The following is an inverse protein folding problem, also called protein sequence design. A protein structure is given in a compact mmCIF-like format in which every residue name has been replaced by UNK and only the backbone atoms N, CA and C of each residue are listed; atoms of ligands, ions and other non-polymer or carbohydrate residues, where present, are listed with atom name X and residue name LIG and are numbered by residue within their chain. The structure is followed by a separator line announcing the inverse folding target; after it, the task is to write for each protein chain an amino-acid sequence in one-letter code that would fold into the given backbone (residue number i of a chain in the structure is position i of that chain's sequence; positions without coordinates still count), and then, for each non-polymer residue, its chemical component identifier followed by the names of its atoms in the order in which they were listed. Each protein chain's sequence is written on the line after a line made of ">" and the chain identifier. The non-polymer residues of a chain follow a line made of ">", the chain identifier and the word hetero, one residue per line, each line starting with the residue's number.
data_IF_023098895540
#
_entry.id   IF_023098895540
#
_cell.length_a   1.000
_cell.length_b   1.000
_cell.length_c   1.000
_cell.angle_alpha   90.00
_cell.angle_beta   90.00
_cell.angle_gamma   90.00
#
_symmetry.space_group_name_H-M   'P 1'
#
loop_
_entity.id
_entity.type
_entity.pdbx_description
1 polymer ?
#
# COMPACT_ATOMS: atom_id res chain seq x y z
N UNK A 1 22.20 -3.66 21.66
CA UNK A 1 21.32 -4.41 20.69
C UNK A 1 21.81 -3.24 19.00
N UNK A 2 21.92 -3.85 18.50
CA UNK A 2 22.62 -3.26 17.13
C UNK A 2 22.14 -4.13 16.20
N UNK A 3 20.99 -2.86 15.50
CA UNK A 3 20.25 -2.83 14.19
C UNK A 3 20.75 -3.00 13.53
N UNK A 4 20.19 -4.49 12.16
CA UNK A 4 20.55 -4.48 11.14
C UNK A 4 20.68 -3.54 10.41
N UNK A 5 21.78 -3.38 9.44
CA UNK A 5 21.89 -2.16 8.65
C UNK A 5 21.30 -2.94 7.38
N UNK A 6 19.97 -2.73 6.57
CA UNK A 6 19.08 -2.60 5.76
C UNK A 6 19.23 -2.13 4.36
N UNK A 7 19.51 -2.50 3.73
CA UNK A 7 19.65 -1.75 2.09
C UNK A 7 18.54 -1.07 1.48
N UNK A 8 19.06 -0.07 0.96
CA UNK A 8 18.29 1.18 0.75
C UNK A 8 17.32 0.66 -0.31
N UNK A 9 17.23 -0.77 -0.90
CA UNK A 9 16.31 -1.02 -1.82
C UNK A 9 15.02 -1.68 -1.01
N UNK A 10 14.87 -2.01 0.30
CA UNK A 10 14.06 -2.10 0.93
C UNK A 10 12.71 -1.14 1.40
N UNK A 11 13.40 0.40 1.16
CA UNK A 11 13.12 1.85 1.07
C UNK A 11 11.81 2.14 0.14
N UNK A 12 11.86 1.58 -1.22
CA UNK A 12 10.98 1.78 -2.27
C UNK A 12 9.88 1.05 -2.61
N UNK A 13 9.38 -0.06 -1.99
CA UNK A 13 8.23 -0.56 -2.19
C UNK A 13 7.85 -1.10 -1.01
N UNK A 14 7.04 -0.28 -0.05
CA UNK A 14 5.68 -1.18 1.21
C UNK A 14 4.89 -2.23 0.86
N UNK A 15 4.92 -2.11 -0.38
CA UNK A 15 3.74 -3.47 -0.67
C UNK A 15 4.62 -5.01 -1.05
N UNK A 16 6.02 -4.37 -1.10
CA UNK A 16 6.95 -5.94 -0.57
C UNK A 16 7.61 -6.57 -0.02
N UNK A 17 7.29 -5.51 1.67
CA UNK A 17 8.09 -6.00 2.51
C UNK A 17 7.25 -7.80 2.94
N UNK A 18 8.57 -8.98 3.08
CA UNK A 18 8.12 -9.92 3.66
C UNK A 18 7.90 -9.52 5.01
N UNK A 19 6.77 -10.21 5.56
CA UNK A 19 6.59 -9.51 6.91
C UNK A 19 7.53 -11.08 7.54
N UNK A 20 8.09 -10.02 8.57
CA UNK A 20 9.03 -10.93 8.90
C UNK A 20 9.15 -11.97 9.13
N UNK A 21 8.41 -12.83 9.92
CA UNK A 21 7.79 -14.74 10.05
C UNK A 21 8.45 -14.47 11.68
N UNK A 22 7.58 -13.62 12.51
CA UNK A 22 7.63 -14.63 14.08
C UNK A 22 7.49 -16.19 13.59
N UNK A 23 8.77 -16.98 14.38
CA UNK A 23 8.68 -18.44 13.62
C UNK A 23 7.45 -19.16 14.72
N UNK A 24 6.35 -18.48 14.93
CA UNK A 24 5.08 -18.97 15.66
C UNK A 24 3.92 -19.12 14.62
N UNK A 25 4.33 -18.75 13.86
CA UNK A 25 2.92 -18.34 12.05
C UNK A 25 3.43 -19.97 11.14
N UNK A 26 4.19 -20.63 11.35
CA UNK A 26 4.18 -21.82 10.82
C UNK A 26 3.02 -22.98 10.37
N UNK A 27 1.81 -22.15 11.46
CA UNK A 27 0.73 -23.70 11.21
C UNK A 27 -0.76 -22.97 10.59
N UNK A 28 -0.58 -21.25 9.94
CA UNK A 28 -2.20 -21.11 9.91
C UNK A 28 -1.90 -20.18 8.74
N UNK A 29 -0.87 -20.26 7.48
CA UNK A 29 -0.82 -19.94 6.16
C UNK A 29 -0.71 -20.62 5.24
N UNK A 30 -1.02 -21.54 5.35
CA UNK A 30 -1.54 -22.61 4.43
C UNK A 30 -2.66 -21.79 3.27
N UNK A 31 -2.96 -20.80 3.29
CA UNK A 31 -3.91 -20.20 2.58
C UNK A 31 -3.38 -19.26 2.07
N UNK A 32 -2.19 -18.89 1.75
CA UNK A 32 -1.71 -18.08 0.46
C UNK A 32 -2.47 -18.16 -0.40
N UNK A 33 -3.11 -17.22 -0.80
CA UNK A 33 -4.52 -17.32 -1.82
C UNK A 33 -3.49 -17.74 -2.71
N UNK A 34 -4.30 -18.69 -3.44
CA UNK A 34 -4.01 -19.13 -4.85
C UNK A 34 -3.83 -18.42 -6.17
N UNK A 35 -4.57 -17.18 -5.67
CA UNK A 35 -4.72 -15.92 -6.56
C UNK A 35 -3.58 -14.64 -5.45
N UNK A 36 -2.52 -13.84 -6.41
CA UNK A 36 -2.17 -13.23 -5.62
C UNK A 36 -2.98 -11.53 -6.06
N UNK A 37 -3.98 -11.36 -5.28
CA UNK A 37 -4.66 -10.29 -5.28
C UNK A 37 -4.06 -8.95 -5.05
N UNK A 38 -4.31 -7.25 -5.66
CA UNK A 38 -3.98 -6.20 -5.38
C UNK A 38 -4.88 -5.57 -4.23
N UNK A 39 -4.15 -5.08 -3.23
CA UNK A 39 -4.80 -4.24 -2.02
C UNK A 39 -5.25 -2.89 -2.66
N UNK A 40 -6.73 -2.88 -3.10
CA UNK A 40 -6.94 -1.46 -2.79
C UNK A 40 -6.37 0.05 -2.09
N UNK A 41 -5.75 0.73 -2.31
CA UNK A 41 -5.19 1.54 -1.85
C UNK A 41 -5.63 2.51 -0.92
N UNK A 42 -5.50 2.40 0.54
CA UNK A 42 -6.68 2.39 1.38
C UNK A 42 -6.12 4.57 1.03
N UNK A 43 -7.72 5.53 1.27
CA UNK A 43 -7.60 7.05 0.71
C UNK A 43 -7.15 7.81 2.07
N UNK A 44 -7.16 6.93 3.46
CA UNK A 44 -6.02 7.71 4.51
C UNK A 44 -5.56 6.76 4.95
N UNK A 45 -3.94 7.61 5.47
CA UNK A 45 -3.38 6.33 6.42
C UNK A 45 -3.26 6.97 7.47
N UNK A 46 -4.42 7.90 8.35
CA UNK A 46 -4.55 8.84 9.68
C UNK A 46 -5.31 8.10 10.02
N UNK A 47 -5.41 7.64 11.10
CA UNK A 47 -6.25 6.96 12.37
C UNK A 47 -7.24 7.51 12.41
N UNK A 48 -7.97 6.33 12.87
CA UNK A 48 -9.73 7.06 13.14
C UNK A 48 -10.12 7.91 13.86
N UNK A 49 -9.45 8.10 15.25
CA UNK A 49 -9.80 9.37 15.97
C UNK A 49 -8.95 10.39 15.21
N UNK A 50 -8.00 10.82 14.24
CA UNK A 50 -7.59 11.86 13.26
C UNK A 50 -8.67 12.48 12.63
N UNK A 51 -9.57 11.57 11.53
CA UNK A 51 -10.49 11.44 11.13
C UNK A 51 -11.82 12.08 11.94
N UNK A 52 -12.03 11.71 13.05
CA UNK A 52 -13.12 12.08 13.25
C UNK A 52 -12.88 13.70 14.20
N UNK A 53 -12.30 13.76 14.70
CA UNK A 53 -11.22 15.59 14.58
C UNK A 53 -11.57 15.70 13.38
N UNK A 54 -11.42 15.89 12.58
CA UNK A 54 -10.94 16.49 11.27
C UNK A 54 -12.79 16.70 10.54
N UNK A 55 -13.39 15.56 10.88
CA UNK A 55 -14.86 16.04 11.08
C UNK A 55 -15.38 16.61 11.50
N UNK A 56 -15.44 16.88 13.13
CA UNK A 56 -15.95 17.13 13.88
C UNK A 56 -15.25 19.08 13.63
N UNK A 57 -14.00 19.51 13.48
CA UNK A 57 -13.59 20.80 12.92
C UNK A 57 -14.63 21.33 11.76
N UNK A 58 -14.34 20.32 10.71
CA UNK A 58 -15.17 20.47 9.37
C UNK A 58 -16.88 20.72 9.95
N UNK A 59 -17.82 20.19 10.74
CA UNK A 59 -18.91 20.45 11.16
C UNK A 59 -19.03 21.85 11.99
N UNK A 60 -18.02 22.14 12.78
CA UNK A 60 -18.23 23.17 13.45
C UNK A 60 -17.97 24.30 12.99
N UNK A 61 -16.83 24.64 11.97
CA UNK A 61 -16.62 25.65 11.38
C UNK A 61 -18.28 25.82 10.42
N UNK A 62 -18.79 24.83 9.38
CA UNK A 62 -19.96 25.11 9.02
C UNK A 62 -20.98 25.77 10.04
N UNK A 63 -20.88 25.47 10.95
CA UNK A 63 -21.75 25.74 11.98
C UNK A 63 -21.39 27.44 12.53
N UNK A 64 -19.97 27.52 12.64
CA UNK A 64 -19.83 28.71 12.85
C UNK A 64 -19.91 29.70 11.85
N UNK A 65 -19.84 29.77 10.36
CA UNK A 65 -20.28 30.43 9.49
C UNK A 65 -21.68 30.75 9.37
N UNK A 66 -22.69 29.58 9.47
CA UNK A 66 -23.59 29.36 9.38
C UNK A 66 -24.42 30.37 10.55
N UNK A 67 -24.05 30.08 11.75
CA UNK A 67 -24.60 31.37 12.94
C UNK A 67 -24.33 32.98 12.66
N UNK A 68 -23.04 32.71 11.91
CA UNK A 68 -22.34 33.91 11.47
C UNK A 68 -23.15 34.95 10.74
N UNK A 69 -23.58 34.19 9.60
CA UNK A 69 -24.33 34.85 8.15
C UNK A 69 -25.81 35.06 8.86
N UNK A 70 -26.54 33.90 9.95
CA UNK A 70 -27.77 34.71 10.62
C UNK A 70 -27.77 36.05 11.48
N UNK A 71 -26.18 36.07 11.75
CA UNK A 71 -26.29 37.42 12.92
C UNK A 71 -26.40 38.59 12.08
N UNK A 72 -25.50 38.37 11.07
CA UNK A 72 -25.03 39.47 9.69
C UNK A 72 -26.23 39.72 9.07
N UNK A 73 -27.36 39.02 9.07
CA UNK A 73 -28.59 39.24 8.35
C UNK A 73 -29.62 40.06 9.44
N UNK A 74 -29.69 39.70 10.47
CA UNK A 74 -30.30 39.77 11.66
C UNK A 74 -29.95 41.94 12.33
N UNK A 75 -28.31 41.54 11.90
CA UNK A 75 -27.70 42.92 12.15
C UNK A 75 -28.46 44.18 10.99
N UNK A 76 -28.71 43.75 9.98
CA UNK A 76 -28.91 44.63 9.13
C UNK A 76 -30.32 45.78 9.25
N UNK A 77 -30.45 45.20 10.09
CA UNK A 77 -32.00 46.46 10.75
C UNK A 77 -31.80 47.06 11.67
N UNK A 78 -31.36 46.57 12.89
CA UNK A 78 -30.82 46.90 14.36
C UNK A 78 -30.03 47.95 14.86
N UNK A 79 -28.79 47.95 14.06
CA UNK A 79 -27.76 48.63 14.42
C UNK A 79 -26.69 49.53 13.82
N UNK A 80 -27.51 50.75 14.14
CA UNK A 80 -26.72 51.98 13.31
C UNK A 80 -25.12 52.35 14.13
N UNK A 81 -25.27 51.58 15.94
CA UNK A 81 -23.79 51.70 16.63
C UNK A 81 -23.14 50.59 16.33
N UNK A 82 -23.11 49.72 15.63
CA UNK A 82 -22.22 48.91 15.56
C UNK A 82 -21.38 49.31 14.18
N UNK A 83 -21.41 49.92 13.68
CA UNK A 83 -21.17 49.61 11.94
C UNK A 83 -19.80 49.30 11.45
N UNK A 84 -18.62 49.64 12.37
CA UNK A 84 -17.54 49.28 12.20
C UNK A 84 -17.07 47.95 11.62
N UNK A 85 -17.52 47.50 13.52
CA UNK A 85 -16.73 45.82 13.32
C UNK A 85 -17.51 44.70 12.39
N UNK A 86 -19.05 45.09 12.43
CA UNK A 86 -20.11 44.79 11.38
C UNK A 86 -20.03 44.67 10.03
N UNK A 87 -19.30 45.98 9.35
CA UNK A 87 -18.99 46.13 8.56
C UNK A 87 -17.42 45.46 8.01
N UNK A 88 -16.63 44.86 8.89
CA UNK A 88 -15.68 44.13 8.55
C UNK A 88 -15.88 42.79 8.91
N UNK A 89 -16.55 42.19 9.28
CA UNK A 89 -17.21 41.23 9.41
C UNK A 89 -18.07 40.87 8.05
N UNK A 90 -18.28 42.00 7.53
CA UNK A 90 -19.37 41.52 5.88
C UNK A 90 -18.61 41.51 4.88
N UNK A 91 -17.16 42.09 5.20
CA UNK A 91 -16.09 41.85 4.02
C UNK A 91 -15.31 40.98 3.99
N UNK A 92 -15.17 40.27 5.42
CA UNK A 92 -14.59 38.96 5.50
C UNK A 92 -15.18 37.77 5.51
N UNK A 93 -16.19 37.62 5.75
CA UNK A 93 -17.50 37.20 5.62
C UNK A 93 -17.37 35.54 4.25
N UNK A 94 -17.53 36.63 3.20
CA UNK A 94 -17.59 35.81 1.62
C UNK A 94 -16.03 34.99 1.76
N UNK A 95 -15.23 35.60 1.66
CA UNK A 95 -13.77 34.58 1.55
C UNK A 95 -13.57 33.44 2.75
N UNK A 96 -14.58 33.64 4.19
CA UNK A 96 -14.69 32.38 5.19
C UNK A 96 -15.80 31.78 4.81
N UNK A 97 -16.18 31.77 3.98
CA UNK A 97 -17.50 31.11 4.06
C UNK A 97 -17.29 29.90 2.68
N UNK A 98 -16.27 30.38 1.27
CA UNK A 98 -15.58 30.13 0.22
C UNK A 98 -14.83 29.02 1.25
N UNK A 99 -14.05 29.04 2.05
CA UNK A 99 -13.18 28.62 2.64
C UNK A 99 -13.61 27.24 3.46
N UNK A 100 -14.76 27.27 4.46
CA UNK A 100 -15.62 26.71 5.26
C UNK A 100 -16.07 25.52 4.19
N UNK A 101 -16.82 26.22 3.20
CA UNK A 101 -16.95 24.66 2.31
C UNK A 101 -15.94 24.33 1.35
N UNK A 102 -15.05 24.44 1.04
CA UNK A 102 -13.78 24.11 0.84
C UNK A 102 -13.00 23.08 1.46
N UNK A 103 -12.99 23.56 2.58
CA UNK A 103 -12.54 22.35 3.97
C UNK A 103 -13.54 21.27 4.08
N UNK A 104 -14.58 20.87 3.52
CA UNK A 104 -15.32 19.70 3.54
C UNK A 104 -15.73 19.35 1.89
N UNK A 105 -15.77 20.12 1.04
CA UNK A 105 -16.09 19.72 -0.31
C UNK A 105 -15.03 19.56 -0.97
N UNK A 106 -13.59 19.72 -0.77
CA UNK A 106 -12.27 19.19 -1.11
C UNK A 106 -12.60 17.69 -0.79
N UNK A 107 -12.06 16.95 0.33
CA UNK A 107 -11.85 16.16 0.65
C UNK A 107 -13.05 14.62 -0.06
N UNK A 108 -14.37 15.34 -0.05
CA UNK A 108 -15.62 14.76 -0.40
C UNK A 108 -15.51 14.18 -1.99
N UNK A 109 -15.43 15.43 -2.96
CA UNK A 109 -14.86 15.43 -4.28
C UNK A 109 -13.79 14.48 -4.05
N UNK A 110 -12.75 14.57 -4.03
CA UNK A 110 -11.90 13.23 -4.03
C UNK A 110 -11.99 12.04 -3.36
N UNK A 111 -12.62 12.08 -2.33
CA UNK A 111 -13.46 10.96 -2.01
C UNK A 111 -13.94 10.03 -2.65
N UNK A 112 -14.96 10.49 -3.92
CA UNK A 112 -15.82 10.00 -4.93
C UNK A 112 -14.98 9.90 -5.94
N UNK A 113 -14.32 11.11 -6.41
CA UNK A 113 -13.37 10.74 -7.87
C UNK A 113 -12.26 9.66 -7.54
N UNK A 114 -11.61 9.20 -6.20
CA UNK A 114 -10.95 8.21 -6.35
C UNK A 114 -11.61 7.30 -6.01
N UNK A 115 -12.66 6.99 -5.32
CA UNK A 115 -13.57 5.62 -5.08
C UNK A 115 -13.77 5.03 -6.13
N UNK A 116 -14.30 5.97 -7.25
CA UNK A 116 -14.80 5.22 -8.66
C UNK A 116 -13.66 5.11 -9.67
N UNK A 117 -12.65 5.48 -9.96
CA UNK A 117 -11.55 5.20 -10.81
C UNK A 117 -10.62 4.41 -10.13
N UNK A 118 -9.88 4.43 -9.18
CA UNK A 118 -8.94 3.32 -8.63
C UNK A 118 -9.82 2.07 -8.49
N UNK A 119 -10.42 2.13 -7.95
CA UNK A 119 -11.58 0.78 -7.27
C UNK A 119 -11.82 -0.15 -8.71
N UNK A 120 -12.13 0.48 -9.71
CA UNK A 120 -12.66 -0.55 -10.42
C UNK A 120 -11.60 -0.72 -11.96
N UNK A 121 -10.58 0.07 -11.44
CA UNK A 121 -9.30 -0.39 -12.71
C UNK A 121 -9.03 -1.97 -11.75
N UNK A 122 -8.56 -1.98 -10.04
CA UNK A 122 -8.07 -2.77 -9.29
C UNK A 122 -9.10 -4.29 -9.65
N UNK A 123 -10.37 -3.59 -9.58
CA UNK A 123 -11.23 -4.85 -9.34
C UNK A 123 -11.18 -6.13 -10.93
N UNK A 124 -10.89 -5.13 -11.98
CA UNK A 124 -11.56 -5.40 -13.02
C UNK A 124 -9.99 -6.41 -13.39
N UNK A 125 -8.46 -5.88 -12.86
CA UNK A 125 -7.67 -6.72 -12.81
C UNK A 125 -7.55 -7.86 -12.06
N UNK A 126 -8.39 -8.11 -10.85
CA UNK A 126 -8.31 -8.93 -9.61
C UNK A 126 -9.24 -9.82 -10.29
N UNK A 127 -10.34 -9.72 -10.86
CA UNK A 127 -11.23 -10.55 -11.73
C UNK A 127 -10.64 -11.40 -12.60
N UNK A 128 -10.18 -10.95 -13.80
CA UNK A 128 -8.97 -11.14 -14.67
C UNK A 128 -7.84 -12.44 -13.90
N UNK A 129 -7.09 -11.95 -12.85
CA UNK A 129 -6.51 -12.80 -11.89
C UNK A 129 -6.93 -14.13 -11.48
N UNK A 130 -8.37 -13.60 -11.11
CA UNK A 130 -9.13 -15.17 -10.58
C UNK A 130 -9.34 -15.53 -11.81
N UNK A 131 -10.09 -14.99 -12.70
CA UNK A 131 -9.91 -16.02 -13.86
C UNK A 131 -8.92 -16.98 -14.67
N UNK A 132 -7.52 -16.11 -14.54
CA UNK A 132 -6.26 -17.23 -14.78
C UNK A 132 -6.15 -18.16 -13.90
N UNK A 133 -6.30 -18.06 -12.64
CA UNK A 133 -6.09 -19.43 -11.89
C UNK A 133 -7.29 -20.31 -12.35
N UNK A 134 -8.15 -19.59 -12.05
CA UNK A 134 -9.35 -20.50 -12.50
C UNK A 134 -9.16 -21.62 -13.68
N UNK A 135 -8.86 -20.98 -14.54
CA UNK A 135 -8.48 -21.59 -15.82
C UNK A 135 -6.93 -22.31 -15.97
N UNK A 136 -5.88 -21.97 -14.91
CA UNK A 136 -5.20 -22.99 -14.37
C UNK A 136 -5.52 -24.32 -13.79
N UNK A 137 -6.00 -24.72 -12.74
CA UNK A 137 -7.04 -24.86 -11.92
C UNK A 137 -7.42 -26.12 -12.49
N UNK A 138 -8.66 -25.64 -13.66
CA UNK A 138 -9.44 -26.39 -13.92
C UNK A 138 -8.29 -27.33 -14.96
N UNK A 139 -8.94 -28.32 -16.21
CA UNK A 139 -8.23 -28.99 -17.18
C UNK A 139 -7.78 -27.89 -18.48
N UNK A 140 -6.36 -27.60 -18.40
CA UNK A 140 -6.01 -26.94 -19.15
C UNK A 140 -6.00 -27.28 -20.73
N UNK A 141 -6.44 -26.22 -21.38
CA UNK A 141 -6.34 -27.05 -22.88
C UNK A 141 -4.64 -27.26 -23.56
N UNK A 142 -4.59 -28.15 -24.18
CA UNK A 142 -3.53 -28.68 -24.63
C UNK A 142 -2.13 -27.49 -24.79
N UNK A 143 -3.00 -26.69 -25.68
CA UNK A 143 -1.86 -24.98 -26.57
C UNK A 143 -1.70 -24.61 -24.98
N UNK A 144 -1.98 -24.61 -23.90
CA UNK A 144 -1.89 -23.78 -23.11
C UNK A 144 -0.72 -24.28 -22.03
N UNK A 145 -0.98 -25.52 -22.18
CA UNK A 145 0.29 -26.60 -21.16
C UNK A 145 1.30 -26.82 -22.50
N UNK A 146 1.47 -26.79 -23.73
CA UNK A 146 2.68 -26.46 -24.58
C UNK A 146 3.35 -25.21 -24.31
N UNK A 147 2.48 -23.83 -23.97
CA UNK A 147 3.67 -22.84 -24.04
C UNK A 147 4.05 -23.05 -22.67
N UNK A 148 3.48 -23.22 -21.72
CA UNK A 148 4.01 -23.33 -20.46
C UNK A 148 4.92 -24.20 -20.59
N UNK A 149 5.25 -25.56 -20.58
CA UNK A 149 6.20 -26.06 -20.71
C UNK A 149 7.13 -25.28 -21.82
N UNK A 150 7.55 -24.91 -22.48
CA UNK A 150 7.75 -24.20 -23.55
C UNK A 150 8.64 -23.08 -22.66
N UNK A 151 7.90 -22.08 -21.94
CA UNK A 151 8.45 -21.06 -21.14
C UNK A 151 9.26 -21.47 -19.65
N UNK A 152 9.14 -22.64 -18.89
CA UNK A 152 9.34 -23.35 -18.22
C UNK A 152 11.01 -23.49 -18.58
N UNK A 153 10.65 -24.53 -19.66
CA UNK A 153 12.00 -25.21 -20.64
C UNK A 153 13.20 -23.52 -20.83
N UNK A 154 12.63 -22.62 -21.66
CA UNK A 154 13.49 -21.44 -22.02
C UNK A 154 13.69 -20.95 -20.45
N UNK A 155 13.19 -20.54 -19.39
CA UNK A 155 13.54 -20.11 -18.07
C UNK A 155 14.51 -21.09 -17.42
N UNK A 156 14.51 -22.34 -17.76
CA UNK A 156 15.92 -22.81 -16.76
C UNK A 156 16.80 -23.01 -18.54
N UNK A 157 16.22 -23.32 -19.11
CA UNK A 157 17.75 -23.24 -19.96
C UNK A 157 18.67 -21.62 -19.94
N UNK A 158 17.70 -20.83 -19.69
CA UNK A 158 18.89 -19.51 -19.54
C UNK A 158 19.32 -19.03 -18.34
N UNK A 159 18.64 -19.71 -17.10
CA UNK A 159 19.55 -20.60 -16.02
C UNK A 159 20.81 -20.97 -16.15
N UNK A 160 20.89 -21.70 -17.20
CA UNK A 160 21.70 -23.27 -17.29
C UNK A 160 22.94 -21.72 -17.65
N UNK A 161 22.41 -21.22 -18.92
CA UNK A 161 23.77 -20.62 -19.77
C UNK A 161 24.08 -19.53 -18.88
N UNK A 162 23.09 -19.06 -17.88
CA UNK A 162 24.26 -17.89 -17.03
C UNK A 162 24.83 -18.77 -16.04
N UNK A 163 24.72 -19.85 -15.59
CA UNK A 163 25.02 -20.40 -14.52
C UNK A 163 26.90 -21.25 -15.13
N UNK A 164 26.67 -21.12 -16.37
CA UNK A 164 27.88 -21.63 -17.40
C UNK A 164 28.83 -21.00 -17.87
N UNK A 165 28.14 -19.51 -17.57
CA UNK A 165 29.01 -17.94 -18.33
C UNK A 165 29.92 -17.90 -17.43
N UNK A 166 29.44 -17.81 -15.97
CA UNK A 166 29.68 -17.35 -14.48
C UNK A 166 31.37 -18.56 -14.09
N UNK A 167 32.01 -19.36 -14.76
CA UNK A 167 33.03 -19.91 -14.69
C UNK A 167 34.10 -19.45 -14.27
N UNK A 168 33.94 -17.97 -13.46
CA UNK A 168 35.24 -17.21 -13.16
C UNK A 168 34.67 -16.21 -11.92
N UNK A 169 34.81 -16.82 -10.89
CA UNK A 169 34.68 -16.34 -9.62
C UNK A 169 33.50 -15.66 -9.00
N UNK A 170 32.31 -16.19 -8.92
CA UNK A 170 31.37 -15.25 -8.65
C UNK A 170 30.28 -16.41 -7.86
N UNK A 171 30.81 -17.07 -6.74
CA UNK A 171 29.45 -18.25 -5.72
C UNK A 171 28.32 -17.63 -5.84
N UNK A 172 27.33 -17.29 -6.36
CA UNK A 172 26.00 -16.90 -5.79
C UNK A 172 24.81 -18.36 -5.13
N UNK A 173 25.32 -17.20 -4.11
CA UNK A 173 24.75 -17.94 -2.81
C UNK A 173 23.12 -18.62 -2.78
N UNK A 174 23.41 -19.95 -3.16
CA UNK A 174 22.08 -20.56 -2.98
C UNK A 174 21.57 -21.37 -1.93
N UNK A 175 20.50 -21.20 -1.17
CA UNK A 175 20.82 -21.46 0.48
C UNK A 175 20.83 -22.54 0.88
N UNK A 176 20.61 -23.80 -0.54
CA UNK A 176 20.43 -25.41 -0.20
C UNK A 176 22.28 -25.49 -0.43
N UNK A 177 23.08 -24.93 -1.17
CA UNK A 177 24.82 -25.52 -0.80
C UNK A 177 25.56 -24.66 0.41
N UNK A 178 24.16 -24.09 1.27
CA UNK A 178 25.16 -23.08 1.96
C UNK A 178 24.58 -23.93 3.21
N UNK A 179 24.39 -24.88 3.55
CA UNK A 179 23.99 -25.93 4.42
C UNK A 179 24.83 -27.00 4.52
N UNK A 180 25.19 -27.48 2.90
CA UNK A 180 26.45 -28.76 3.11
C UNK A 180 27.44 -28.08 2.91
N UNK A 181 27.88 -26.86 2.89
CA UNK A 181 29.15 -26.16 2.99
C UNK A 181 29.67 -25.60 4.64
N UNK A 182 28.87 -25.75 5.84
CA UNK A 182 28.75 -26.08 6.94
C UNK A 182 28.61 -27.24 7.21
N UNK A 183 28.21 -28.18 7.44
CA UNK A 183 28.46 -29.58 7.34
C UNK A 183 29.57 -30.03 7.62
N UNK A 184 30.19 -29.70 5.97
CA UNK A 184 31.66 -29.77 5.81
C UNK A 184 32.46 -29.42 6.57
N UNK A 185 32.75 -27.98 7.08
CA UNK A 185 33.50 -27.29 7.61
C UNK A 185 33.27 -27.93 9.07
N UNK A 186 32.14 -28.16 9.31
CA UNK A 186 32.27 -28.64 10.75
C UNK A 186 32.72 -30.29 10.94
N UNK A 187 32.75 -30.95 9.98
CA UNK A 187 33.34 -32.78 10.07
C UNK A 187 34.94 -31.49 9.91
N UNK A 188 35.47 -31.17 9.22
CA UNK A 188 36.56 -30.83 8.78
C UNK A 188 37.60 -29.97 10.72
N UNK A 189 36.51 -29.36 11.36
CA UNK A 189 37.23 -28.92 12.37
C UNK A 189 37.10 -29.99 13.70
N UNK A 190 36.33 -30.85 13.39
CA UNK A 190 36.12 -32.22 14.27
C UNK A 190 36.97 -32.80 14.50
N UNK A 191 38.14 -33.12 13.35
CA UNK A 191 38.99 -34.00 12.20
C UNK A 191 40.02 -32.81 13.31
N UNK A 192 40.30 -32.17 13.35
CA UNK A 192 41.44 -30.96 13.31
C UNK A 192 41.50 -30.96 14.89
N UNK A 193 40.27 -31.16 16.05
CA UNK A 193 40.27 -31.53 17.36
C UNK A 193 40.66 -32.88 18.05
N UNK A 194 40.83 -33.80 16.88
CA UNK A 194 40.96 -35.16 17.46
C UNK A 194 42.70 -35.54 17.01
N UNK A 195 43.62 -34.42 16.67
CA UNK A 195 44.85 -34.96 16.03
C UNK A 195 45.66 -33.68 17.23
#
# INVERSE_FOLDING_TARGET
>A
MKSPNLPNSYLTYPSLRPSILTPASTALDNRVSLVPLEVVPKFSRARSTQLAKVGLLGVANLVGVAALGESLVVAKGKVRKAGELVGFLKMVYPPLTIYALGFVCLPLVRYIYHVGWEKGRIQGRNEKRTQWVQQLQGTPTSSLREKLVDKVRWLTSKKQASSVVEGHGEVVFSTLNSQALKDDKMEEKKLETLR
#
